data_IF_173967327584
#
_entry.id   IF_173967327584
#
_cell.length_a   1.000
_cell.length_b   1.000
_cell.length_c   1.000
_cell.angle_alpha   90.00
_cell.angle_beta   90.00
_cell.angle_gamma   90.00
#
_symmetry.space_group_name_H-M   'P 1'
#
loop_
_entity.id
_entity.type
_entity.pdbx_description
1 polymer ?
#
# COMPACT_ATOMS: atom_id res chain seq x y z
N UNK A 1 -9.16 4.03 -39.14
CA UNK A 1 -9.71 3.08 -37.77
C UNK A 1 -8.44 4.42 -36.52
N UNK A 2 -9.79 4.62 -35.88
CA UNK A 2 -8.94 5.42 -34.86
C UNK A 2 -8.58 4.55 -33.80
N UNK A 3 -7.09 5.02 -33.91
CA UNK A 3 -5.76 4.10 -33.23
C UNK A 3 -6.39 4.28 -31.20
N UNK A 4 -6.84 3.28 -30.57
CA UNK A 4 -7.56 3.90 -29.25
C UNK A 4 -5.69 4.20 -28.32
N UNK A 5 -6.25 4.90 -28.10
CA UNK A 5 -4.74 5.96 -27.25
C UNK A 5 -4.47 4.45 -25.98
N UNK A 6 -3.02 4.57 -25.76
CA UNK A 6 -2.58 3.77 -24.96
C UNK A 6 -3.08 3.62 -23.11
N UNK A 7 -3.62 4.88 -23.03
CA UNK A 7 -4.46 5.31 -21.93
C UNK A 7 -6.11 4.20 -21.96
N UNK A 8 -6.70 4.22 -23.35
CA UNK A 8 -7.69 3.62 -23.23
C UNK A 8 -7.66 2.11 -22.98
N UNK A 9 -6.47 1.24 -23.59
CA UNK A 9 -6.23 -0.23 -23.80
C UNK A 9 -5.80 -0.09 -22.37
N UNK A 10 -4.69 0.90 -21.43
CA UNK A 10 -4.84 0.57 -20.30
C UNK A 10 -6.14 0.05 -19.23
N UNK A 11 -7.13 1.72 -19.69
CA UNK A 11 -8.44 0.93 -18.63
C UNK A 11 -8.81 -0.41 -19.06
N UNK A 12 -9.07 -0.75 -20.02
CA UNK A 12 -9.93 -1.91 -20.95
C UNK A 12 -9.10 -3.06 -20.15
N UNK A 13 -7.78 -2.81 -19.98
CA UNK A 13 -7.33 -3.90 -19.29
C UNK A 13 -7.74 -4.35 -17.41
N UNK A 14 -7.80 -3.14 -17.45
CA UNK A 14 -8.19 -2.42 -15.80
C UNK A 14 -9.19 -3.13 -15.51
N UNK A 15 -10.05 -2.66 -16.02
CA UNK A 15 -12.03 -2.58 -16.23
C UNK A 15 -12.61 -3.75 -16.48
N UNK A 16 -11.37 -4.98 -17.25
CA UNK A 16 -12.13 -6.46 -17.48
C UNK A 16 -12.50 -7.32 -16.09
N UNK A 17 -13.45 -7.79 -16.13
CA UNK A 17 -14.18 -8.47 -15.08
C UNK A 17 -12.88 -9.17 -14.16
N UNK A 18 -12.32 -10.07 -14.68
CA UNK A 18 -11.20 -10.82 -14.19
C UNK A 18 -10.13 -10.31 -13.98
N UNK A 19 -9.44 -8.91 -14.17
CA UNK A 19 -8.68 -8.35 -13.56
C UNK A 19 -9.18 -7.70 -12.71
N UNK A 20 -10.44 -7.71 -11.90
CA UNK A 20 -10.83 -7.11 -10.61
C UNK A 20 -10.11 -7.26 -9.53
N UNK A 21 -10.05 -8.71 -9.38
CA UNK A 21 -9.82 -9.47 -8.11
C UNK A 21 -7.71 -8.32 -7.47
N UNK A 22 -7.26 -9.17 -9.00
CA UNK A 22 -5.85 -8.71 -9.45
C UNK A 22 -5.40 -6.96 -8.85
N UNK A 23 -6.19 -6.21 -8.99
CA UNK A 23 -6.28 -4.54 -9.11
C UNK A 23 -6.66 -4.50 -7.54
N UNK A 24 -7.43 -5.43 -7.21
CA UNK A 24 -7.96 -5.43 -5.30
C UNK A 24 -6.35 -5.76 -4.60
N UNK A 25 -5.93 -6.77 -5.31
CA UNK A 25 -4.69 -7.27 -4.52
C UNK A 25 -3.56 -6.42 -4.78
N UNK A 26 -3.28 -5.47 -5.74
CA UNK A 26 -2.77 -4.27 -6.09
C UNK A 26 -2.88 -3.88 -4.96
N UNK A 27 -3.72 -3.09 -4.70
CA UNK A 27 -4.40 -1.70 -3.82
C UNK A 27 -3.79 -1.99 -2.24
N UNK A 28 -4.52 -3.68 -2.34
CA UNK A 28 -3.97 -4.34 -0.47
C UNK A 28 -2.47 -4.88 -0.18
N UNK A 29 -1.85 -4.37 -1.54
CA UNK A 29 -0.06 -4.33 -1.32
C UNK A 29 0.26 -3.36 -1.32
N UNK A 30 0.18 -2.22 -1.39
CA UNK A 30 0.15 -0.68 -1.58
C UNK A 30 -0.43 -0.55 -0.35
N UNK A 31 -1.32 -0.68 0.01
CA UNK A 31 -2.11 0.07 1.88
C UNK A 31 -1.19 -1.16 2.68
N UNK A 32 -1.08 -2.06 2.75
CA UNK A 32 -0.16 -2.80 3.92
C UNK A 32 1.43 -2.44 3.95
N UNK A 33 1.99 -2.27 2.63
CA UNK A 33 3.14 -1.96 2.33
C UNK A 33 3.08 -0.43 3.16
N UNK A 34 2.74 0.04 2.46
CA UNK A 34 2.61 1.86 3.36
C UNK A 34 2.03 2.12 4.63
N UNK A 35 1.37 0.79 5.14
CA UNK A 35 1.05 0.84 6.69
C UNK A 35 2.79 0.36 7.61
N UNK A 36 2.83 -0.55 6.75
CA UNK A 36 4.06 -1.23 7.62
C UNK A 36 4.91 -0.22 7.56
N UNK A 37 5.48 -0.04 6.91
CA UNK A 37 6.18 1.76 6.54
C UNK A 37 6.26 2.50 7.52
N UNK A 38 5.09 3.17 7.94
CA UNK A 38 4.61 3.72 8.77
C UNK A 38 4.51 3.41 9.87
N UNK A 39 4.40 2.34 10.36
CA UNK A 39 4.57 1.93 11.91
C UNK A 39 6.47 1.74 12.07
N UNK A 40 6.63 1.05 11.07
CA UNK A 40 8.49 1.37 11.28
C UNK A 40 9.24 2.43 11.14
N UNK A 41 8.79 3.72 10.71
CA UNK A 41 9.26 4.98 10.77
C UNK A 41 8.73 5.46 12.61
N UNK A 42 7.95 5.28 12.89
CA UNK A 42 7.16 5.30 14.51
C UNK A 42 8.07 5.14 15.18
N UNK A 43 8.08 3.57 15.04
CA UNK A 43 9.33 2.69 15.87
C UNK A 43 10.19 3.23 15.91
N UNK A 44 11.18 3.56 14.91
CA UNK A 44 12.62 4.08 14.53
C UNK A 44 12.78 5.46 15.67
N UNK A 45 11.58 5.71 15.37
CA UNK A 45 11.66 7.96 15.74
C UNK A 45 12.11 6.95 17.28
N UNK A 46 11.30 6.24 18.11
CA UNK A 46 11.03 5.98 19.48
C UNK A 46 12.39 4.97 19.62
N UNK A 47 13.08 4.55 18.79
CA UNK A 47 14.38 3.92 19.01
C UNK A 47 15.72 5.07 19.50
N UNK A 48 14.80 5.86 18.93
CA UNK A 48 16.61 7.06 18.50
C UNK A 48 16.01 8.26 19.75
N UNK A 49 14.97 8.44 20.49
CA UNK A 49 14.57 8.95 21.37
C UNK A 49 14.80 8.30 22.85
N UNK A 50 15.42 6.71 22.57
CA UNK A 50 15.35 5.86 23.20
C UNK A 50 14.56 5.39 24.57
N UNK A 51 13.44 5.50 23.88
CA UNK A 51 11.98 4.98 24.25
C UNK A 51 11.40 3.37 23.71
N UNK A 52 11.94 2.68 23.43
CA UNK A 52 11.99 1.42 22.76
C UNK A 52 11.22 0.72 23.86
N UNK A 53 11.10 0.87 25.19
CA UNK A 53 9.95 0.10 26.19
C UNK A 53 9.21 0.46 25.57
N UNK A 54 9.05 1.64 24.95
CA UNK A 54 7.30 2.38 24.76
C UNK A 54 6.87 1.78 23.27
N UNK A 55 7.25 1.41 22.77
CA UNK A 55 6.72 0.48 20.98
C UNK A 55 5.58 -0.89 21.29
N UNK A 56 5.67 -1.48 22.35
CA UNK A 56 4.52 -2.64 22.51
C UNK A 56 3.20 -1.41 23.04
N UNK A 57 3.76 -0.90 24.01
CA UNK A 57 2.33 0.29 24.05
C UNK A 57 1.69 1.15 23.48
N UNK A 58 2.33 1.54 22.07
CA UNK A 58 2.20 2.55 21.38
C UNK A 58 1.45 1.19 20.06
N UNK A 59 1.98 0.04 19.99
CA UNK A 59 1.56 -0.61 18.58
C UNK A 59 -0.13 -1.25 19.47
N UNK A 60 -0.21 -1.05 20.81
CA UNK A 60 -1.54 -2.37 21.37
C UNK A 60 -2.31 -1.30 21.53
N UNK A 61 -2.66 -0.01 21.17
CA UNK A 61 -3.49 1.16 21.73
C UNK A 61 -4.68 0.46 19.72
#
# INVERSE_FOLDING_TARGET
MEEASGLQNFLEILTKPDNIPIVGMLILVIFFSWLGLREAFKNDKLIDEGKEDDIPHEMWK
#
